data_IF_539782555444
#
_entry.id   IF_539782555444
#
_cell.length_a   1.000
_cell.length_b   1.000
_cell.length_c   1.000
_cell.angle_alpha   90.00
_cell.angle_beta   90.00
_cell.angle_gamma   90.00
#
_symmetry.space_group_name_H-M   'P 1'
#
loop_
_entity.id
_entity.type
_entity.pdbx_description
1 polymer ?
#
# COMPACT_ATOMS: atom_id res chain seq x y z
N UNK A 1 -14.42 0.02 -24.57
CA UNK A 1 -13.07 0.73 -23.69
C UNK A 1 -12.97 -0.16 -22.68
N UNK A 2 -12.19 -0.83 -22.40
CA UNK A 2 -12.12 -1.66 -21.01
C UNK A 2 -12.38 -1.28 -20.03
N UNK A 3 -13.03 -1.05 -19.10
CA UNK A 3 -13.76 -0.43 -18.08
C UNK A 3 -12.58 -0.12 -16.94
N UNK A 4 -12.13 1.47 -16.57
CA UNK A 4 -11.35 1.95 -15.75
C UNK A 4 -10.89 1.21 -14.69
N UNK A 5 -9.55 0.56 -14.44
CA UNK A 5 -8.95 -0.47 -13.19
C UNK A 5 -8.72 0.74 -12.31
N UNK A 6 -9.45 1.52 -11.87
CA UNK A 6 -9.45 2.45 -10.81
C UNK A 6 -10.65 3.82 -11.30
N UNK A 7 -11.52 4.03 -9.90
CA UNK A 7 -12.18 5.03 -10.20
C UNK A 7 -11.13 6.36 -10.26
N UNK A 8 -10.81 6.99 -11.55
CA UNK A 8 -10.24 8.34 -11.64
C UNK A 8 -10.76 9.07 -10.77
N UNK A 9 -9.66 10.11 -9.95
CA UNK A 9 -10.56 11.10 -9.14
C UNK A 9 -10.35 12.45 -10.64
N UNK A 10 -11.07 13.48 -10.07
CA UNK A 10 -10.88 14.71 -10.64
C UNK A 10 -9.53 15.44 -11.19
N UNK A 11 -8.55 14.96 -10.25
CA UNK A 11 -7.22 15.43 -10.19
C UNK A 11 -6.73 14.41 -10.87
N UNK A 12 -7.10 13.12 -11.03
CA UNK A 12 -5.85 11.95 -12.07
C UNK A 12 -6.44 12.72 -13.49
N UNK A 13 -7.67 12.68 -13.67
CA UNK A 13 -8.02 13.49 -14.97
C UNK A 13 -7.20 14.77 -15.30
N UNK A 14 -7.02 15.90 -14.81
CA UNK A 14 -6.01 16.74 -14.76
C UNK A 14 -4.76 16.84 -14.92
N UNK A 15 -3.94 15.19 -14.58
CA UNK A 15 -2.53 15.06 -14.48
C UNK A 15 -2.70 14.17 -16.03
N UNK A 16 -3.69 13.50 -16.60
CA UNK A 16 -3.55 12.89 -17.17
C UNK A 16 -3.59 13.75 -18.60
N UNK A 17 -4.09 15.14 -18.22
CA UNK A 17 -4.25 16.35 -19.63
C UNK A 17 -2.53 16.61 -19.24
N UNK A 18 -2.38 16.67 -18.45
CA UNK A 18 -0.40 17.67 -18.21
C UNK A 18 0.38 16.96 -18.73
N UNK A 19 1.62 17.22 -19.55
CA UNK A 19 2.87 17.13 -19.59
C UNK A 19 3.74 16.96 -18.42
N UNK A 20 4.57 16.26 -18.68
CA UNK A 20 6.06 15.62 -17.80
C UNK A 20 6.66 16.99 -17.54
N UNK A 21 6.91 17.91 -17.69
CA UNK A 21 7.37 18.78 -18.01
C UNK A 21 6.74 20.32 -17.36
N UNK A 22 5.34 19.95 -16.82
CA UNK A 22 4.55 20.74 -16.23
C UNK A 22 4.42 20.63 -14.81
N UNK A 23 4.52 19.08 -14.96
CA UNK A 23 4.74 18.69 -13.49
C UNK A 23 5.43 18.91 -12.40
N UNK A 24 5.32 19.28 -11.27
CA UNK A 24 6.06 19.50 -10.18
C UNK A 24 5.82 18.43 -9.10
N UNK A 25 7.49 17.92 -9.24
CA UNK A 25 7.29 17.13 -7.74
C UNK A 25 7.29 17.21 -6.40
N UNK A 26 6.96 16.57 -6.19
CA UNK A 26 6.98 16.55 -4.42
C UNK A 26 8.08 16.38 -3.96
N UNK A 27 8.66 17.72 -3.37
CA UNK A 27 9.54 17.93 -2.81
C UNK A 27 9.09 17.48 -1.08
N UNK A 28 10.28 17.45 0.08
CA UNK A 28 9.73 16.96 1.32
C UNK A 28 9.10 17.80 2.44
N UNK A 29 9.08 18.90 1.98
CA UNK A 29 8.11 19.87 2.97
C UNK A 29 6.93 19.52 2.76
N UNK A 30 6.86 19.11 1.33
CA UNK A 30 5.01 19.11 0.64
C UNK A 30 4.78 18.23 0.83
N UNK A 31 5.75 17.20 0.86
CA UNK A 31 4.61 15.11 1.47
C UNK A 31 4.75 15.49 3.13
N UNK A 32 5.74 16.35 4.01
CA UNK A 32 5.70 16.51 5.14
C UNK A 32 3.82 17.37 5.37
N UNK A 33 3.95 18.38 4.79
CA UNK A 33 2.66 18.88 5.03
C UNK A 33 1.47 18.62 4.21
N UNK A 34 1.30 17.89 3.40
CA UNK A 34 0.05 16.60 2.94
C UNK A 34 0.05 15.43 4.03
N UNK A 35 0.90 14.91 4.26
CA UNK A 35 0.84 13.49 5.43
C UNK A 35 0.32 14.58 6.75
N UNK A 36 0.99 15.48 7.23
CA UNK A 36 0.53 16.42 8.69
C UNK A 36 -1.28 16.91 8.33
N UNK A 37 -1.22 17.32 7.58
CA UNK A 37 -3.03 17.33 7.31
C UNK A 37 -4.06 16.54 6.85
N UNK A 38 -3.35 14.99 6.93
CA UNK A 38 -3.84 13.81 5.90
C UNK A 38 -4.72 13.98 4.96
N UNK A 39 -4.02 14.82 4.05
CA UNK A 39 -4.85 15.40 2.91
C UNK A 39 -3.70 14.48 1.80
N UNK A 40 -3.91 12.97 1.99
CA UNK A 40 -3.14 11.68 0.94
C UNK A 40 -3.98 11.93 -0.34
N UNK A 41 -5.18 12.34 -0.72
CA UNK A 41 -5.40 12.75 -2.06
C UNK A 41 -4.64 13.74 -2.72
N UNK A 42 -3.93 14.28 -2.38
CA UNK A 42 -2.89 15.27 -2.92
C UNK A 42 -1.26 15.02 -3.40
N UNK A 43 -1.09 13.34 -2.98
CA UNK A 43 -0.09 12.46 -3.37
C UNK A 43 -0.08 12.11 -5.27
N UNK A 44 0.92 12.85 -5.82
CA UNK A 44 0.15 12.42 -7.50
C UNK A 44 1.30 11.29 -8.03
N UNK A 45 1.41 11.13 -8.98
CA UNK A 45 2.35 10.54 -10.15
C UNK A 45 2.52 11.30 -11.22
N UNK A 46 3.46 11.11 -11.78
CA UNK A 46 4.42 12.02 -12.72
C UNK A 46 3.68 11.53 -14.04
N UNK A 47 2.22 12.39 -14.81
CA UNK A 47 1.79 12.10 -15.21
C UNK A 47 2.64 10.83 -16.29
N UNK A 48 3.69 10.73 -16.92
CA UNK A 48 4.18 9.37 -17.89
C UNK A 48 3.80 8.50 -16.64
N UNK A 49 4.01 8.40 -15.81
CA UNK A 49 4.51 7.16 -14.49
C UNK A 49 2.74 7.01 -14.51
N UNK A 50 1.46 7.50 -13.88
CA UNK A 50 -0.09 7.53 -13.77
C UNK A 50 -0.22 7.05 -15.47
N UNK A 51 -0.02 7.24 -16.61
CA UNK A 51 -0.54 6.70 -17.78
C UNK A 51 0.32 4.97 -17.93
N UNK A 52 1.36 4.80 -17.21
CA UNK A 52 2.14 3.60 -17.40
C UNK A 52 1.08 2.67 -16.49
N UNK A 53 1.31 2.89 -15.18
CA UNK A 53 0.75 2.54 -14.18
C UNK A 53 -0.47 1.88 -14.57
N UNK A 54 -2.05 2.92 -14.77
CA UNK A 54 -2.54 2.80 -15.40
C UNK A 54 -3.02 1.25 -16.80
N UNK A 55 -2.39 1.63 -17.57
CA UNK A 55 -2.21 0.44 -18.74
C UNK A 55 -1.70 -0.69 -17.84
N UNK A 56 -0.49 -0.82 -17.57
CA UNK A 56 0.10 -2.17 -16.63
C UNK A 56 -1.19 -2.96 -15.67
N UNK A 57 -1.90 -1.58 -14.59
CA UNK A 57 -2.99 -2.16 -13.98
C UNK A 57 -3.85 -2.97 -14.49
N UNK A 58 -4.22 -2.75 -15.83
CA UNK A 58 -5.29 -3.24 -16.54
C UNK A 58 -4.67 -4.48 -17.14
N UNK A 59 -3.51 -4.67 -17.73
CA UNK A 59 -2.89 -6.04 -17.99
C UNK A 59 -2.83 -6.69 -16.91
N UNK A 60 -1.90 -6.55 -15.86
CA UNK A 60 -1.96 -7.40 -14.55
C UNK A 60 -3.49 -7.78 -14.17
N UNK A 61 -4.12 -7.03 -13.92
CA UNK A 61 -5.90 -7.64 -13.52
C UNK A 61 -6.28 -8.54 -14.71
N UNK A 62 -6.24 -8.45 -15.90
CA UNK A 62 -6.62 -9.35 -16.51
C UNK A 62 -6.12 -10.73 -16.27
N UNK A 63 -4.25 -10.72 -15.98
CA UNK A 63 -3.64 -11.64 -16.53
C UNK A 63 -4.11 -12.07 -15.21
N UNK A 64 -3.69 -11.68 -13.77
CA UNK A 64 -4.11 -12.33 -12.32
C UNK A 64 -5.14 -12.49 -11.58
N UNK A 65 -6.46 -12.26 -12.21
CA UNK A 65 -7.78 -11.60 -11.94
C UNK A 65 -7.69 -10.39 -10.72
N UNK A 66 -6.70 -10.42 -9.80
CA UNK A 66 -6.89 -8.61 -9.23
C UNK A 66 -5.49 -8.42 -8.73
N UNK A 67 -5.24 -6.97 -8.32
CA UNK A 67 -3.94 -6.89 -8.15
C UNK A 67 -3.54 -7.13 -7.06
N UNK A 68 -4.53 -7.65 -5.92
CA UNK A 68 -3.93 -8.86 -4.61
C UNK A 68 -3.22 -10.25 -5.22
N UNK A 69 -3.72 -10.90 -6.15
CA UNK A 69 -2.76 -11.66 -6.56
C UNK A 69 -1.72 -11.09 -7.13
N UNK A 70 -1.63 -10.67 -7.92
CA UNK A 70 -0.75 -10.24 -8.06
C UNK A 70 0.49 -9.87 -7.28
N UNK A 71 0.53 -9.32 -6.51
CA UNK A 71 1.08 -8.87 -5.06
C UNK A 71 1.44 -9.83 -4.27
N UNK A 72 0.62 -10.97 -3.99
CA UNK A 72 0.67 -11.99 -3.05
C UNK A 72 1.56 -12.80 -4.27
N UNK A 73 1.57 -13.03 -4.65
CA UNK A 73 2.03 -14.60 -5.77
C UNK A 73 3.59 -13.90 -6.54
N UNK A 74 3.56 -13.11 -6.71
CA UNK A 74 4.89 -12.02 -7.68
C UNK A 74 5.48 -11.48 -6.74
N UNK A 75 5.01 -10.36 -6.20
CA UNK A 75 6.09 -10.06 -5.21
C UNK A 75 5.96 -9.90 -3.45
N UNK A 76 5.41 -10.80 -2.82
CA UNK A 76 4.84 -11.00 -1.76
C UNK A 76 5.73 -13.03 -1.50
N UNK A 77 5.23 -13.45 -2.55
CA UNK A 77 5.33 -15.26 -2.81
C UNK A 77 4.70 -15.53 -1.66
N UNK A 78 3.46 -15.18 -1.17
CA UNK A 78 2.66 -15.75 -0.17
C UNK A 78 1.75 -16.33 -1.20
N UNK A 79 1.25 -17.28 -0.24
CA UNK A 79 -0.80 -18.13 -1.12
C UNK A 79 -1.48 -16.73 -0.49
N UNK A 80 -2.46 -17.20 -1.65
CA UNK A 80 -3.31 -16.43 -1.78
C UNK A 80 -4.58 -17.29 -0.49
N UNK A 81 -5.42 -15.83 -0.32
CA UNK A 81 -6.20 -16.17 1.20
C UNK A 81 -7.40 -17.62 1.04
N UNK A 82 -7.27 -18.38 1.64
CA UNK A 82 -8.23 -19.34 1.19
C UNK A 82 -9.56 -18.88 1.45
N UNK A 83 -10.26 -18.84 0.55
CA UNK A 83 -11.75 -18.73 0.56
C UNK A 83 -12.17 -19.85 1.45
N UNK A 84 -13.24 -19.10 2.95
CA UNK A 84 -13.62 -20.51 3.47
C UNK A 84 -15.08 -20.59 2.81
N UNK A 85 -14.65 -21.90 2.17
CA UNK A 85 -15.86 -22.86 1.60
C UNK A 85 -16.56 -23.24 3.40
N UNK A 86 -17.57 -22.69 3.42
CA UNK A 86 -18.75 -23.10 4.31
C UNK A 86 -19.43 -24.39 3.47
N UNK A 87 -19.03 -25.50 3.43
CA UNK A 87 -19.87 -26.90 3.45
C UNK A 87 -20.84 -26.15 4.28
N UNK A 88 -21.70 -26.10 4.26
CA UNK A 88 -23.34 -25.91 4.74
C UNK A 88 -23.43 -27.80 4.52
N UNK A 89 -23.70 -28.21 5.91
CA UNK A 89 -24.03 -30.09 5.78
C UNK A 89 -25.63 -29.80 5.07
N UNK A 90 -26.17 -30.31 3.99
CA UNK A 90 -27.61 -30.67 3.65
C UNK A 90 -28.21 -30.84 4.58
N UNK A 91 -29.31 -30.49 4.96
CA UNK A 91 -30.39 -30.36 5.93
C UNK A 91 -31.73 -29.86 4.98
N UNK A 92 -32.38 -31.00 4.27
CA UNK A 92 -33.56 -30.84 3.49
C UNK A 92 -34.57 -30.17 3.90
N UNK A 93 -34.96 -29.23 2.88
CA UNK A 93 -36.51 -29.06 2.60
C UNK A 93 -37.06 -27.78 1.73
N UNK A 94 -37.80 -28.51 0.76
CA UNK A 94 -38.26 -27.96 -0.34
C UNK A 94 -38.92 -26.32 0.24
N UNK A 95 -38.79 -25.04 -0.97
CA UNK A 95 -39.74 -24.55 -1.38
C UNK A 95 -39.27 -23.66 -2.56
N UNK A 96 -39.53 -23.53 -3.88
CA UNK A 96 -39.11 -22.28 -4.58
C UNK A 96 -39.69 -20.92 -4.37
N UNK A 97 -38.91 -19.77 -4.55
CA UNK A 97 -39.61 -18.42 -4.94
C UNK A 97 -38.58 -17.95 -5.01
N UNK A 98 -38.00 -16.73 -6.11
CA UNK A 98 -37.76 -15.43 -7.15
C UNK A 98 -36.19 -14.96 -6.26
N UNK A 99 -35.56 -15.13 -7.37
CA UNK A 99 -34.18 -14.48 -7.45
C UNK A 99 -34.51 -13.20 -7.68
N UNK A 100 -33.93 -12.23 -7.31
CA UNK A 100 -32.92 -10.78 -8.19
C UNK A 100 -31.92 -10.30 -7.09
N UNK A 101 -30.94 -10.27 -8.24
CA UNK A 101 -28.99 -10.20 -7.17
C UNK A 101 -28.52 -8.64 -7.73
N UNK A 102 -27.86 -8.85 -6.47
CA UNK A 102 -26.67 -8.20 -7.38
C UNK A 102 -26.16 -7.21 -6.27
N UNK A 103 -24.98 -7.65 -5.43
CA UNK A 103 -23.92 -7.22 -4.29
C UNK A 103 -22.64 -8.19 -4.14
N UNK A 104 -21.97 -7.86 -4.97
CA UNK A 104 -20.15 -8.80 -5.11
C UNK A 104 -20.05 -8.17 -3.65
N UNK A 105 -20.03 -8.50 -2.67
CA UNK A 105 -19.84 -8.35 -1.30
C UNK A 105 -18.81 -9.10 -1.65
N UNK A 106 -17.37 -8.91 -1.35
CA UNK A 106 -15.78 -9.74 -1.45
C UNK A 106 -16.11 -10.42 -0.36
N UNK A 107 -16.02 -12.04 -0.59
CA UNK A 107 -15.43 -12.75 0.57
C UNK A 107 -13.65 -12.69 0.58
N UNK A 108 -13.90 -11.78 1.56
CA UNK A 108 -12.29 -11.62 1.83
C UNK A 108 -11.93 -12.50 2.98
N UNK A 109 -10.98 -13.52 1.89
CA UNK A 109 -10.20 -14.65 2.96
C UNK A 109 -8.93 -14.13 3.85
N UNK A 110 -8.62 -14.73 4.53
CA UNK A 110 -7.83 -14.08 5.49
C UNK A 110 -6.38 -14.79 5.28
N UNK A 111 -5.55 -13.33 4.92
CA UNK A 111 -4.34 -14.30 4.82
C UNK A 111 -3.94 -15.14 6.37
N UNK A 112 -2.78 -16.10 6.55
CA UNK A 112 -2.47 -16.63 7.92
C UNK A 112 -1.44 -15.80 8.38
N UNK A 113 -1.71 -15.82 9.22
CA UNK A 113 -0.27 -14.62 10.15
C UNK A 113 0.48 -15.78 11.21
N UNK A 114 1.32 -15.68 11.68
CA UNK A 114 1.93 -16.21 12.78
C UNK A 114 1.44 -15.45 14.40
N UNK A 115 0.93 -14.06 14.51
CA UNK A 115 1.30 -13.35 15.36
C UNK A 115 0.18 -12.33 15.16
N UNK A 116 -1.44 -12.48 15.82
CA UNK A 116 -2.05 -11.14 15.52
C UNK A 116 -2.01 -9.72 16.04
N UNK A 117 -0.95 -9.87 16.51
CA UNK A 117 0.06 -8.33 17.04
C UNK A 117 0.63 -7.84 15.33
N UNK A 118 0.00 -6.71 14.93
CA UNK A 118 0.34 -6.40 13.71
C UNK A 118 2.23 -5.67 13.75
N UNK A 119 3.13 -6.06 12.63
CA UNK A 119 4.45 -5.88 12.92
C UNK A 119 5.30 -6.93 14.06
N UNK A 120 4.60 -7.68 14.67
CA UNK A 120 5.46 -8.55 16.06
C UNK A 120 5.63 -9.28 15.52
N UNK A 121 5.52 -10.29 14.40
CA UNK A 121 6.50 -11.41 13.89
C UNK A 121 7.12 -11.03 12.39
N UNK A 122 8.61 -10.89 11.68
CA UNK A 122 8.90 -11.35 10.68
C UNK A 122 8.47 -11.79 9.63
N UNK A 123 8.12 -13.05 9.96
CA UNK A 123 7.34 -13.64 8.80
C UNK A 123 5.74 -12.83 8.49
N UNK A 124 5.37 -12.12 9.01
CA UNK A 124 4.07 -11.42 8.66
C UNK A 124 4.22 -10.39 7.91
N UNK A 125 4.81 -9.63 7.75
CA UNK A 125 5.06 -8.45 6.74
C UNK A 125 6.46 -8.86 5.71
N UNK A 126 6.52 -7.80 4.75
CA UNK A 126 7.78 -7.58 3.99
C UNK A 126 7.70 -6.01 3.54
N UNK A 127 8.72 -5.50 3.30
CA UNK A 127 9.07 -4.23 3.17
C UNK A 127 9.56 -4.71 1.82
N UNK A 128 9.09 -4.28 0.63
CA UNK A 128 9.54 -3.34 -0.84
C UNK A 128 9.42 -2.12 -1.41
N UNK A 129 9.90 -2.32 -2.83
CA UNK A 129 9.99 -0.82 -3.02
C UNK A 129 9.18 -0.80 -3.66
N UNK A 130 8.52 0.39 -3.67
CA UNK A 130 7.23 0.70 -4.57
C UNK A 130 7.54 0.82 -6.16
N UNK A 131 6.72 -0.05 -7.14
CA UNK A 131 6.98 -0.25 -8.39
C UNK A 131 6.28 0.85 -8.87
N UNK A 132 5.24 1.41 -8.37
CA UNK A 132 4.77 2.68 -8.85
C UNK A 132 4.53 4.06 -8.17
N UNK A 133 5.92 4.76 -7.95
CA UNK A 133 6.42 5.66 -6.57
C UNK A 133 5.63 7.02 -6.90
N UNK A 134 5.23 7.65 -6.19
CA UNK A 134 4.51 9.10 -6.37
C UNK A 134 5.31 9.73 -6.97
N UNK A 135 5.36 10.97 -8.16
CA UNK A 135 6.22 11.97 -8.76
C UNK A 135 6.87 12.36 -7.43
N UNK A 136 8.12 12.52 -7.19
CA UNK A 136 8.77 13.20 -6.01
C UNK A 136 10.25 13.52 -6.30
N UNK A 137 11.06 14.49 -5.55
CA UNK A 137 11.82 14.79 -6.14
C UNK A 137 13.12 13.83 -5.75
N UNK A 138 14.15 13.81 -6.70
CA UNK A 138 15.32 13.00 -6.73
C UNK A 138 15.98 13.13 -5.21
N UNK A 139 16.28 11.61 -4.77
CA UNK A 139 16.44 11.55 -3.74
C UNK A 139 15.81 10.93 -2.10
N UNK A 140 14.31 10.65 -2.70
CA UNK A 140 13.51 10.41 -1.85
C UNK A 140 12.76 9.08 -2.46
N UNK A 141 13.36 8.22 -1.68
CA UNK A 141 12.60 6.79 -1.83
C UNK A 141 11.38 6.14 -1.18
N UNK A 142 10.33 5.36 -2.25
CA UNK A 142 9.21 5.32 -1.83
C UNK A 142 9.37 3.21 -1.58
N UNK A 143 8.90 3.33 -0.49
CA UNK A 143 8.96 1.50 0.26
C UNK A 143 7.39 1.27 0.80
N UNK A 144 6.97 0.14 0.57
CA UNK A 144 5.60 -0.12 1.08
C UNK A 144 5.91 -1.51 1.95
N UNK A 145 5.36 -1.36 3.11
CA UNK A 145 5.52 -2.16 4.21
C UNK A 145 4.19 -3.00 3.91
N UNK A 146 3.95 -4.35 3.56
CA UNK A 146 3.25 -5.46 3.41
C UNK A 146 2.91 -6.29 4.60
N UNK A 147 1.48 -6.26 4.77
CA UNK A 147 1.41 -7.48 6.36
C UNK A 147 0.20 -8.18 5.74
N UNK A 148 0.37 -9.58 6.51
CA UNK A 148 -0.58 -10.02 6.32
C UNK A 148 -2.12 -10.33 7.64
N UNK A 149 -1.76 -9.62 8.66
CA UNK A 149 -2.63 -8.94 9.63
C UNK A 149 -3.30 -7.71 9.32
N UNK A 150 -4.60 -7.82 9.56
CA UNK A 150 -5.73 -7.00 9.90
C UNK A 150 -4.92 -5.54 10.69
N UNK A 151 -4.63 -4.16 10.55
CA UNK A 151 -4.68 -2.96 11.14
C UNK A 151 -5.95 -2.38 11.48
N UNK A 152 -6.58 -2.70 12.88
CA UNK A 152 -7.49 -1.84 13.22
C UNK A 152 -7.69 -0.29 12.92
N UNK A 153 -8.82 -0.07 12.75
CA UNK A 153 -9.31 1.34 12.09
C UNK A 153 -10.74 1.82 12.78
N UNK A 154 -10.65 3.32 12.68
CA UNK A 154 -11.91 3.87 13.74
C UNK A 154 -13.51 3.75 12.96
N UNK A 155 -13.22 3.63 11.62
CA UNK A 155 -14.45 3.52 10.66
C UNK A 155 -14.35 2.73 9.56
N UNK A 156 -15.90 2.83 8.75
CA UNK A 156 -15.39 2.11 6.96
C UNK A 156 -14.94 2.90 6.34
N UNK A 157 -14.56 4.36 6.71
CA UNK A 157 -13.55 5.75 6.01
C UNK A 157 -11.82 5.03 6.09
N UNK A 158 -11.41 3.95 7.26
CA UNK A 158 -10.41 3.67 7.10
C UNK A 158 -9.19 4.21 8.19
N UNK A 159 -10.10 5.07 8.85
CA UNK A 159 -8.93 5.67 9.61
C UNK A 159 -8.49 5.15 11.05
N UNK A 160 -6.92 5.17 11.60
CA UNK A 160 -6.67 4.49 12.24
C UNK A 160 -7.02 5.10 13.26
N UNK A 161 -7.08 3.85 14.44
CA UNK A 161 -7.55 3.99 15.75
C UNK A 161 -6.23 4.68 16.25
N UNK A 162 -6.05 5.65 17.19
CA UNK A 162 -4.82 5.88 18.01
C UNK A 162 -3.89 4.87 18.51
N UNK A 163 -4.16 3.56 18.85
CA UNK A 163 -3.34 2.19 19.30
C UNK A 163 -2.60 1.65 17.91
N UNK A 164 -3.63 1.42 16.75
CA UNK A 164 -2.77 1.37 15.71
C UNK A 164 -1.72 2.39 15.19
N UNK A 165 -2.44 3.81 14.91
CA UNK A 165 -1.45 5.18 14.97
C UNK A 165 0.23 4.69 15.59
N UNK A 166 0.12 4.26 17.04
CA UNK A 166 1.07 4.66 17.96
C UNK A 166 2.12 3.23 17.21
N UNK A 167 1.31 1.98 17.26
CA UNK A 167 2.45 0.84 16.49
C UNK A 167 2.73 0.91 15.47
N UNK A 168 2.01 1.75 14.31
CA UNK A 168 3.11 1.75 13.44
C UNK A 168 3.94 2.55 13.53
N UNK A 169 3.98 3.81 14.38
CA UNK A 169 5.16 4.87 14.65
C UNK A 169 5.87 3.80 15.40
N UNK A 170 6.05 3.12 16.12
CA UNK A 170 6.66 2.00 17.01
C UNK A 170 7.62 1.27 16.16
N UNK A 171 7.19 0.86 15.02
CA UNK A 171 7.38 -0.15 14.30
C UNK A 171 8.39 0.61 12.93
N UNK A 172 8.24 1.74 12.75
CA UNK A 172 8.68 2.72 11.92
C UNK A 172 9.91 3.48 12.45
N UNK A 173 10.10 3.95 14.26
CA UNK A 173 11.06 4.07 15.07
C UNK A 173 11.76 2.84 15.08
N UNK A 174 12.03 1.98 15.28
CA UNK A 174 12.64 0.57 15.51
C UNK A 174 13.40 0.18 14.06
N UNK A 175 12.26 -0.01 13.05
CA UNK A 175 12.83 -0.45 11.91
C UNK A 175 13.76 0.37 11.11
N UNK A 176 13.06 1.68 10.94
CA UNK A 176 14.01 2.66 9.79
C UNK A 176 14.73 3.90 10.76
N UNK A 177 14.10 4.44 11.66
CA UNK A 177 15.06 5.43 12.16
C UNK A 177 15.90 5.17 12.75
N UNK A 178 15.64 4.01 13.58
CA UNK A 178 17.08 3.57 14.72
C UNK A 178 18.15 2.37 13.53
N UNK A 179 17.53 2.53 12.62
CA UNK A 179 18.88 1.83 12.10
C UNK A 179 20.12 3.16 10.46
N UNK A 180 19.21 4.06 10.47
CA UNK A 180 19.50 5.55 10.33
C UNK A 180 20.52 5.61 11.38
N UNK A 181 20.07 5.80 12.27
CA UNK A 181 21.10 6.43 13.93
C UNK A 181 22.09 5.58 13.78
N UNK A 182 22.16 4.08 13.72
CA UNK A 182 22.86 3.05 14.02
C UNK A 182 24.21 3.05 12.38
N UNK A 183 23.73 3.61 11.48
CA UNK A 183 24.50 4.29 10.76
C UNK A 183 25.82 4.69 10.83
N UNK A 184 26.79 3.62 10.99
CA UNK A 184 28.48 3.30 10.78
C UNK A 184 29.13 4.90 10.14
N UNK A 185 28.59 5.13 9.11
CA UNK A 185 29.18 6.33 8.25
C UNK A 185 28.89 7.37 8.86
N UNK A 186 27.74 7.86 9.84
CA UNK A 186 27.38 9.00 10.61
C UNK A 186 26.52 9.60 9.85
N UNK A 187 26.38 9.04 8.11
CA UNK A 187 25.17 10.00 7.80
C UNK A 187 24.05 10.95 7.85
N UNK A 188 23.58 10.48 9.41
CA UNK A 188 22.00 10.97 9.46
C UNK A 188 22.18 11.59 11.17
N UNK A 189 22.40 12.46 10.79
CA UNK A 189 22.21 13.46 12.64
C UNK A 189 20.98 13.53 12.68
N UNK A 190 19.91 13.63 12.45
CA UNK A 190 18.68 13.61 12.98
C UNK A 190 18.07 12.86 11.76
N UNK A 191 17.93 11.64 12.03
CA UNK A 191 17.27 10.16 11.29
C UNK A 191 15.79 10.27 11.57
N UNK A 192 15.23 10.47 12.50
CA UNK A 192 13.85 10.59 12.29
C UNK A 192 13.41 11.75 10.93
N UNK A 193 14.12 12.76 10.78
CA UNK A 193 13.61 13.64 9.70
C UNK A 193 13.94 13.04 8.46
N UNK A 194 14.66 12.05 8.16
CA UNK A 194 14.43 11.29 7.16
C UNK A 194 13.51 10.42 6.55
N UNK A 195 12.34 10.08 7.54
CA UNK A 195 12.00 9.11 7.34
C UNK A 195 9.81 9.66 7.79
N UNK A 196 9.22 9.52 6.67
CA UNK A 196 7.80 10.09 6.58
C UNK A 196 7.24 8.66 6.26
N UNK A 197 5.69 8.28 7.00
CA UNK A 197 4.77 6.94 6.75
C UNK A 197 3.44 7.57 6.82
N UNK A 198 3.04 6.91 6.03
CA UNK A 198 1.53 7.27 6.07
C UNK A 198 0.46 6.10 5.59
N UNK A 199 -0.82 5.49 5.91
CA UNK A 199 -1.48 4.62 5.49
C UNK A 199 -2.65 5.28 4.70
N UNK A 200 -2.96 4.91 3.48
CA UNK A 200 -3.98 5.59 2.78
C UNK A 200 -5.24 5.20 2.91
N UNK A 201 -6.34 5.50 3.37
CA UNK A 201 -7.61 5.49 3.47
C UNK A 201 -8.28 4.82 2.35
N UNK A 202 -9.32 3.98 2.67
CA UNK A 202 -9.91 2.94 2.16
C UNK A 202 -10.37 3.38 0.57
N UNK A 203 -10.83 5.07 0.47
CA UNK A 203 -10.65 5.50 -0.45
C UNK A 203 -9.99 5.81 -1.45
N UNK A 204 -8.54 6.19 -1.27
CA UNK A 204 -7.22 5.66 -2.05
C UNK A 204 -6.60 4.80 -2.10
N UNK A 205 -6.96 3.74 -1.71
CA UNK A 205 -6.45 2.43 -1.75
C UNK A 205 -6.14 1.48 -3.31
N UNK A 206 -5.46 1.51 -3.81
CA UNK A 206 -5.31 0.59 -4.95
C UNK A 206 -5.37 -0.77 -4.85
N UNK A 207 -4.63 -1.50 -3.39
CA UNK A 207 -4.94 -2.86 -3.15
C UNK A 207 -6.07 -2.96 -1.50
N UNK A 208 -7.45 -3.04 -1.44
CA UNK A 208 -8.37 -3.03 -0.15
C UNK A 208 -8.32 -4.32 0.51
N UNK A 209 -7.76 -5.36 0.04
CA UNK A 209 -7.75 -6.58 0.33
C UNK A 209 -6.23 -6.99 1.16
N UNK A 210 -5.68 -6.09 0.74
CA UNK A 210 -3.74 -6.45 1.67
C UNK A 210 -3.79 -5.71 2.29
N UNK A 211 -3.20 -5.45 3.83
CA UNK A 211 -3.02 -4.74 4.31
C UNK A 211 -1.07 -3.88 4.20
N UNK A 212 -1.49 -2.31 4.13
CA UNK A 212 0.08 -2.04 3.67
C UNK A 212 0.02 -0.53 4.54
N UNK A 213 1.51 -0.12 4.50
CA UNK A 213 1.81 1.07 4.87
C UNK A 213 3.06 1.74 4.06
N UNK A 214 3.01 3.11 3.94
CA UNK A 214 3.57 3.58 2.56
C UNK A 214 4.99 4.39 3.55
N UNK A 215 6.36 3.79 3.55
CA UNK A 215 7.47 4.66 3.83
C UNK A 215 8.07 5.68 3.35
N UNK A 216 8.48 6.58 3.11
CA UNK A 216 8.75 7.84 2.14
C UNK A 216 10.29 7.93 2.80
N UNK A 217 11.57 7.86 2.25
CA UNK A 217 12.79 7.98 2.85
C UNK A 217 13.52 9.07 1.89
N UNK A 218 14.21 10.16 2.29
CA UNK A 218 14.99 11.13 1.97
C UNK A 218 16.37 10.69 2.74
N UNK A 219 17.70 11.02 0.88
CA UNK A 219 18.53 10.95 1.11
C UNK A 219 18.92 9.62 1.64
N UNK A 220 18.57 8.05 1.66
CA UNK A 220 18.87 6.83 2.54
C UNK A 220 19.39 6.40 0.65
N UNK A 221 20.93 5.81 1.09
CA UNK A 221 21.63 5.17 0.55
C UNK A 221 20.99 4.04 -0.35
N UNK A 222 21.55 3.20 -1.48
CA UNK A 222 21.21 1.97 -1.82
C UNK A 222 21.55 0.63 -1.07
N UNK A 223 22.42 0.86 -0.17
CA UNK A 223 22.80 -0.04 0.45
C UNK A 223 21.93 -0.29 1.69
N UNK A 224 21.14 0.25 2.43
CA UNK A 224 20.28 0.56 3.49
C UNK A 224 18.97 0.18 3.02
N UNK A 225 18.78 0.73 1.59
CA UNK A 225 17.44 0.11 0.61
C UNK A 225 17.20 -0.74 0.49
N UNK A 226 18.03 -2.00 0.52
CA UNK A 226 18.26 -2.97 -0.31
C UNK A 226 18.63 -3.94 0.75
N UNK A 227 18.88 -3.28 2.21
CA UNK A 227 18.72 -4.64 3.29
C UNK A 227 17.68 -4.21 3.86
N UNK A 228 16.87 -3.26 3.29
CA UNK A 228 15.05 -3.75 3.79
C UNK A 228 14.24 -3.90 2.78
N UNK A 229 14.69 -3.88 1.69
CA UNK A 229 13.53 -4.57 1.08
C UNK A 229 14.35 -5.88 0.18
N UNK A 230 15.33 -6.33 0.25
CA UNK A 230 16.15 -7.62 -0.59
C UNK A 230 16.10 -7.09 -1.91
N UNK A 231 15.64 -5.81 -2.42
CA UNK A 231 15.63 -5.58 -4.07
C UNK A 231 16.59 -4.44 -4.12
N UNK A 232 17.53 -4.52 -5.10
CA UNK A 232 19.09 -3.78 -5.70
C UNK A 232 18.16 -3.25 -6.95
N UNK A 233 18.93 -2.42 -6.94
CA UNK A 233 18.64 -1.09 -8.58
C UNK A 233 19.16 -1.63 -9.44
#
# INVERSE_FOLDING_TARGET
MPAAAFNLTPLDHQLLAMSDEEFVPHDWNNLQDIIARNDLGALKRRPSDLRRYLAWSAETKAEYGSMMNYICLQRLKWPLPSTFSGTVPAQDTHDPAAVNGSGSSGSGGVLTFNNPLPFADPSDYRILRNDWPYGMDAGISHLVVWLRTPIPVESDEGHLTSESRALINDFVQRRFVKRLAEDKAGRFSTPEAHVLWFKNWVGLQSVRALEHVHILVRDVPEDILEEWSGESR
#
